data_IF_295812813027
#
_entry.id   IF_295812813027
#
_cell.length_a   1.000
_cell.length_b   1.000
_cell.length_c   1.000
_cell.angle_alpha   90.00
_cell.angle_beta   90.00
_cell.angle_gamma   90.00
#
_symmetry.space_group_name_H-M   'P 1'
#
loop_
_entity.id
_entity.type
_entity.pdbx_description
1 polymer ?
#
# COMPACT_ATOMS: atom_id res chain seq x y z
N UNK A 1 -11.14 -18.27 10.82
CA UNK A 1 -11.72 -18.12 9.92
C UNK A 1 -10.94 -17.09 9.17
N UNK A 2 -10.83 -15.49 9.41
CA UNK A 2 -10.22 -14.74 8.89
C UNK A 2 -9.22 -14.67 8.12
N UNK A 3 -7.98 -15.32 8.95
CA UNK A 3 -6.43 -15.92 9.06
C UNK A 3 -6.46 -16.68 7.56
N UNK A 4 -7.43 -17.13 6.80
CA UNK A 4 -7.50 -17.80 5.56
C UNK A 4 -7.51 -17.47 4.68
N UNK A 5 -8.16 -16.15 4.66
CA UNK A 5 -9.23 -15.56 3.46
C UNK A 5 -8.74 -14.49 3.16
N UNK A 6 -7.80 -14.07 1.50
CA UNK A 6 -7.73 -12.70 1.66
C UNK A 6 -9.07 -11.46 1.68
N UNK A 7 -8.39 -10.22 1.82
CA UNK A 7 -9.17 -9.05 2.32
C UNK A 7 -9.99 -9.51 3.43
N UNK A 8 -10.56 -10.84 3.99
CA UNK A 8 -11.37 -10.59 4.91
C UNK A 8 -10.35 -10.13 6.08
N UNK A 9 -8.99 -10.53 6.25
CA UNK A 9 -7.97 -10.45 7.15
C UNK A 9 -7.66 -8.79 7.20
N UNK A 10 -7.27 -8.24 5.91
CA UNK A 10 -7.40 -6.55 5.87
C UNK A 10 -8.92 -6.13 6.73
N UNK A 11 -10.03 -6.37 6.03
CA UNK A 11 -11.08 -5.79 6.80
C UNK A 11 -11.28 -5.81 8.26
N UNK A 12 -11.34 -6.73 8.92
CA UNK A 12 -11.13 -7.69 10.24
C UNK A 12 -10.08 -6.55 11.32
N UNK A 13 -8.90 -6.62 10.61
CA UNK A 13 -7.71 -6.06 11.26
C UNK A 13 -7.36 -4.29 11.24
N UNK A 14 -7.62 -4.68 10.05
CA UNK A 14 -7.03 -2.37 9.70
C UNK A 14 -8.28 -2.31 9.14
N UNK A 15 -9.11 -2.32 8.50
CA UNK A 15 -10.51 -1.70 8.02
C UNK A 15 -11.83 -2.18 8.78
N UNK A 16 -11.11 -2.12 10.33
CA UNK A 16 -12.41 -1.84 11.13
C UNK A 16 -14.06 -0.94 11.37
N UNK A 17 -13.91 0.55 10.76
CA UNK A 17 -14.68 1.11 10.75
C UNK A 17 -14.97 1.45 9.66
N UNK A 18 -16.30 1.90 9.34
CA UNK A 18 -17.26 2.49 8.17
C UNK A 18 -16.01 3.25 7.95
N UNK A 19 -15.86 4.45 8.28
CA UNK A 19 -14.81 5.86 8.06
C UNK A 19 -13.62 4.95 7.67
N UNK A 20 -12.92 3.95 7.88
CA UNK A 20 -11.54 3.44 7.24
C UNK A 20 -11.70 2.57 6.50
N UNK A 21 -12.77 1.81 6.15
CA UNK A 21 -13.15 1.19 4.84
C UNK A 21 -13.84 2.10 3.68
N UNK A 22 -14.18 3.10 3.78
CA UNK A 22 -14.78 4.35 2.99
C UNK A 22 -13.00 5.13 2.84
N UNK A 23 -12.54 5.21 3.42
CA UNK A 23 -10.87 5.96 3.34
C UNK A 23 -10.47 5.12 2.25
N UNK A 24 -10.21 3.62 2.43
CA UNK A 24 -9.57 2.19 1.61
C UNK A 24 -10.33 2.75 0.55
N UNK A 25 -11.38 3.15 0.36
CA UNK A 25 -12.01 3.29 -1.40
C UNK A 25 -11.08 4.33 -2.25
N UNK A 26 -11.33 5.40 -1.22
CA UNK A 26 -10.77 6.64 -1.88
C UNK A 26 -9.21 7.08 -2.28
N UNK A 27 -8.65 6.07 -0.74
CA UNK A 27 -7.16 6.28 -0.84
C UNK A 27 -5.95 4.93 -1.75
N UNK A 28 -6.91 4.12 -2.30
CA UNK A 28 -6.62 2.59 -2.45
C UNK A 28 -7.69 2.37 -4.05
N UNK A 29 -9.04 1.76 -3.95
CA UNK A 29 -9.05 1.27 -4.95
C UNK A 29 -9.75 2.13 -5.95
N UNK A 30 -9.93 3.62 -5.46
CA UNK A 30 -10.29 4.30 -6.93
C UNK A 30 -9.08 4.83 -7.61
N UNK A 31 -7.75 4.86 -6.71
CA UNK A 31 -6.65 5.20 -7.55
C UNK A 31 -5.78 4.37 -8.06
N UNK A 32 -5.76 3.16 -7.47
CA UNK A 32 -5.32 2.21 -8.33
C UNK A 32 -6.02 1.32 -10.03
N UNK A 33 -7.75 1.44 -9.42
CA UNK A 33 -8.31 1.45 -10.76
C UNK A 33 -8.10 2.12 -11.82
N UNK A 34 -7.81 3.69 -11.57
CA UNK A 34 -7.69 5.20 -12.18
C UNK A 34 -6.09 4.14 -13.25
N UNK A 35 -4.80 3.90 -12.44
CA UNK A 35 -3.44 3.75 -13.08
C UNK A 35 -3.90 2.50 -13.45
N UNK A 36 -4.75 1.65 -13.34
CA UNK A 36 -5.06 0.28 -13.65
C UNK A 36 -6.17 0.20 -15.28
N UNK A 37 -6.86 1.13 -15.25
CA UNK A 37 -7.53 1.60 -16.29
C UNK A 37 -6.63 2.15 -17.65
N UNK A 38 -5.99 3.23 -17.24
CA UNK A 38 -4.70 3.69 -18.24
C UNK A 38 -4.15 3.42 -18.97
N UNK A 39 -3.27 2.19 -18.02
CA UNK A 39 -2.24 1.13 -18.55
C UNK A 39 -2.65 0.23 -19.17
N UNK A 40 -3.72 -0.41 -18.78
CA UNK A 40 -4.01 -1.97 -19.23
C UNK A 40 -4.98 -1.87 -19.95
N UNK A 41 -5.96 -1.59 -19.42
CA UNK A 41 -7.84 -1.74 -20.00
C UNK A 41 -7.54 -3.04 -20.28
N UNK A 42 -7.45 -3.93 -19.78
CA UNK A 42 -7.48 -5.86 -20.40
C UNK A 42 -9.01 -5.99 -19.35
N UNK A 43 -10.18 -5.26 -18.91
CA UNK A 43 -11.35 -5.24 -18.31
C UNK A 43 -11.01 -5.72 -16.37
N UNK A 44 -12.65 -5.61 -16.53
CA UNK A 44 -12.86 -5.58 -14.51
C UNK A 44 -12.38 -6.61 -13.91
N UNK A 45 -11.88 -8.14 -14.47
CA UNK A 45 -11.73 -9.62 -13.78
C UNK A 45 -9.87 -9.35 -14.00
N UNK A 46 -9.18 -8.99 -15.05
CA UNK A 46 -7.86 -8.27 -14.43
C UNK A 46 -7.68 -7.99 -13.35
N UNK A 47 -7.71 -6.35 -13.44
CA UNK A 47 -8.38 -5.55 -11.95
C UNK A 47 -8.57 -6.60 -10.69
N UNK A 48 -9.41 -7.25 -10.61
CA UNK A 48 -9.77 -8.17 -9.37
C UNK A 48 -8.31 -8.92 -9.03
N UNK A 49 -7.84 -9.81 -10.03
CA UNK A 49 -6.77 -10.66 -9.90
C UNK A 49 -5.70 -10.20 -9.50
N UNK A 50 -5.43 -8.30 -10.10
CA UNK A 50 -4.13 -8.03 -9.49
C UNK A 50 -4.36 -7.79 -8.14
N UNK A 51 -5.42 -7.03 -7.61
CA UNK A 51 -6.00 -7.10 -6.58
C UNK A 51 -5.46 -8.34 -5.23
N UNK A 52 -6.13 -9.44 -5.52
CA UNK A 52 -5.88 -10.56 -5.10
C UNK A 52 -4.71 -11.32 -5.01
N UNK A 53 -4.01 -11.08 -6.07
CA UNK A 53 -2.67 -11.66 -5.99
C UNK A 53 -1.85 -10.41 -5.36
N UNK A 54 -1.91 -8.96 -5.37
CA UNK A 54 -1.22 -7.93 -4.55
C UNK A 54 -1.70 -8.57 -2.86
N UNK A 55 -2.97 -8.23 -2.50
CA UNK A 55 -3.47 -8.89 -1.47
C UNK A 55 -3.18 -10.07 -0.36
N UNK A 56 -3.18 -10.89 -1.17
CA UNK A 56 -2.68 -12.38 -0.68
C UNK A 56 -1.04 -12.68 -0.59
N UNK A 57 -0.61 -12.04 -1.16
CA UNK A 57 0.97 -11.48 -0.84
C UNK A 57 1.44 -10.70 0.51
N UNK A 58 0.56 -9.65 0.21
CA UNK A 58 1.21 -8.42 1.25
C UNK A 58 0.55 -8.75 2.14
N UNK A 59 -0.67 -9.52 2.73
CA UNK A 59 -1.36 -9.87 4.23
C UNK A 59 -0.42 -10.67 4.64
N UNK A 60 0.65 -11.75 3.85
CA UNK A 60 1.14 -12.54 4.70
C UNK A 60 2.60 -12.05 6.04
N UNK A 61 2.61 -11.03 5.02
CA UNK A 61 3.50 -9.88 5.90
C UNK A 61 2.82 -9.40 6.77
N UNK A 62 1.72 -9.20 7.14
CA UNK A 62 0.84 -8.33 7.99
C UNK A 62 0.54 -9.56 9.03
N UNK A 63 0.27 -10.78 8.55
CA UNK A 63 -0.19 -11.38 9.49
C UNK A 63 0.95 -12.29 10.21
N UNK A 64 2.04 -12.54 9.91
CA UNK A 64 3.28 -12.42 10.73
C UNK A 64 3.87 -11.17 11.58
N UNK A 65 3.67 -10.09 10.92
CA UNK A 65 3.47 -8.72 11.47
C UNK A 65 2.51 -8.59 13.28
N UNK A 66 1.60 -9.12 12.89
CA UNK A 66 0.66 -9.13 13.54
C UNK A 66 0.80 -10.28 14.97
N UNK A 67 1.22 -11.06 14.45
CA UNK A 67 0.65 -12.42 15.26
C UNK A 67 2.22 -13.12 15.52
N UNK A 68 3.48 -12.82 15.10
CA UNK A 68 4.61 -13.02 16.09
C UNK A 68 5.81 -12.29 16.19
N UNK A 69 5.73 -10.76 15.00
CA UNK A 69 6.27 -10.01 15.43
C UNK A 69 6.06 -8.71 16.73
N UNK A 70 5.02 -8.72 16.94
CA UNK A 70 4.75 -7.97 17.98
C UNK A 70 4.73 -8.77 19.57
N UNK A 71 5.26 -9.88 19.56
CA UNK A 71 5.83 -10.56 20.60
C UNK A 71 7.21 -9.64 21.28
N UNK A 72 8.12 -9.14 20.00
CA UNK A 72 9.26 -8.90 20.55
C UNK A 72 9.47 -7.54 20.65
N UNK A 73 7.83 -6.25 20.26
CA UNK A 73 7.87 -4.92 20.58
C UNK A 73 8.05 -4.66 22.40
N UNK A 74 8.23 -3.89 22.74
CA UNK A 74 8.63 -3.07 23.89
C UNK A 74 6.68 -2.40 24.13
N UNK A 75 6.39 -1.76 22.97
CA UNK A 75 4.87 -1.41 23.33
C UNK A 75 3.85 -2.19 21.81
N UNK A 76 3.54 -2.68 21.90
CA UNK A 76 3.16 -3.48 20.59
C UNK A 76 1.74 -2.72 19.96
N UNK A 77 1.25 -2.41 19.04
CA UNK A 77 0.32 -2.31 18.69
C UNK A 77 -0.80 -3.62 18.36
N UNK A 78 -1.71 -4.22 19.57
CA UNK A 78 -2.38 -5.15 19.43
C UNK A 78 -3.41 -5.18 18.38
N UNK A 79 -3.41 -5.76 17.32
CA UNK A 79 -4.63 -5.82 16.66
C UNK A 79 -5.23 -7.25 16.39
N UNK A 80 -4.89 -8.75 17.19
CA UNK A 80 -5.73 -9.74 17.55
C UNK A 80 -5.46 -9.50 18.86
N UNK A 81 -6.78 -10.20 19.22
CA UNK A 81 -7.09 -11.01 20.58
C UNK A 81 -6.22 -11.81 20.70
N UNK A 82 -6.67 -12.09 22.26
CA UNK A 82 -5.81 -13.19 22.88
C UNK A 82 -6.21 -14.78 22.11
N UNK A 83 -7.64 -14.65 22.17
CA UNK A 83 -8.24 -15.92 21.62
C UNK A 83 -7.65 -16.21 20.07
N UNK A 84 -7.37 -15.10 19.31
CA UNK A 84 -7.58 -15.30 17.66
C UNK A 84 -5.06 -15.33 18.08
N UNK A 85 -4.72 -15.15 18.69
CA UNK A 85 -3.35 -15.53 19.12
C UNK A 85 -3.25 -16.95 19.30
N UNK A 86 -4.44 -17.63 20.46
CA UNK A 86 -4.28 -19.15 20.49
C UNK A 86 -4.33 -19.79 19.24
N UNK A 87 -5.71 -19.15 18.73
CA UNK A 87 -5.89 -19.85 17.16
C UNK A 87 -5.11 -19.77 16.26
N UNK A 88 -4.49 -18.84 16.32
CA UNK A 88 -2.89 -18.84 15.20
C UNK A 88 -1.57 -19.62 15.47
N UNK A 89 -1.03 -19.56 16.97
CA UNK A 89 -0.36 -20.61 17.51
C UNK A 89 -0.16 -21.96 16.87
N UNK A 90 -1.86 -22.26 17.07
CA UNK A 90 -2.38 -23.73 16.61
C UNK A 90 -2.34 -24.23 15.46
N UNK A 91 -2.55 -22.93 14.56
CA UNK A 91 -2.50 -23.55 12.96
C UNK A 91 -1.56 -22.49 12.16
N UNK A 92 -0.88 -22.32 12.58
CA UNK A 92 0.06 -21.09 11.38
C UNK A 92 0.66 -21.42 10.78
N UNK A 93 1.09 -23.35 10.57
CA UNK A 93 1.79 -23.65 8.98
C UNK A 93 0.61 -23.74 8.66
N UNK A 94 -0.72 -24.18 8.69
CA UNK A 94 -1.74 -24.51 8.00
C UNK A 94 -1.92 -22.90 7.57
N UNK A 95 -2.28 -22.06 7.87
CA UNK A 95 -2.46 -20.71 8.18
C UNK A 95 -2.03 -19.73 6.67
N UNK A 96 -0.44 -20.08 6.43
CA UNK A 96 0.78 -19.79 5.86
C UNK A 96 0.67 -20.64 4.28
N UNK A 97 -0.03 -22.20 4.94
CA UNK A 97 0.01 -22.40 3.55
C UNK A 97 -1.57 -22.12 2.70
N UNK A 98 -2.18 -22.04 3.32
CA UNK A 98 -3.81 -21.37 2.66
C UNK A 98 -3.20 -20.32 1.58
N UNK A 99 -2.83 -19.35 2.65
CA UNK A 99 -2.28 -17.98 2.16
C UNK A 99 -1.23 -17.91 1.13
N UNK A 100 0.07 -18.71 0.94
CA UNK A 100 0.45 -19.39 -0.14
C UNK A 100 -0.27 -19.45 -1.51
N UNK A 101 -1.01 -20.47 -1.31
CA UNK A 101 -2.07 -21.09 -2.36
C UNK A 101 -2.72 -19.86 -2.96
N UNK A 102 -3.39 -19.03 -1.87
CA UNK A 102 -4.33 -17.82 -2.58
C UNK A 102 -2.91 -17.21 -3.48
N UNK A 103 -2.01 -16.80 -3.57
CA UNK A 103 -1.00 -16.26 -3.94
C UNK A 103 -0.52 -17.06 -5.57
N UNK A 104 -0.43 -18.52 -5.65
CA UNK A 104 -0.39 -19.18 -6.50
C UNK A 104 -1.45 -19.53 -7.55
N UNK A 105 -2.73 -19.46 -6.87
CA UNK A 105 -3.96 -19.70 -7.76
C UNK A 105 -4.19 -18.22 -8.37
N UNK A 106 -3.54 -17.21 -7.47
CA UNK A 106 -4.35 -15.74 -8.51
C UNK A 106 -3.23 -15.45 -9.48
N UNK A 107 -1.90 -16.00 -9.44
CA UNK A 107 -0.95 -15.68 -10.98
C UNK A 107 -0.81 -17.35 -11.88
N UNK A 108 -1.58 -18.05 -11.26
CA UNK A 108 -2.21 -19.24 -12.49
C UNK A 108 -3.29 -18.68 -12.85
N UNK A 109 -4.59 -18.07 -12.35
CA UNK A 109 -5.64 -17.45 -13.10
C UNK A 109 -5.32 -16.57 -13.85
N UNK A 110 -4.39 -15.75 -13.53
CA UNK A 110 -3.55 -14.85 -14.42
C UNK A 110 -2.77 -14.83 -15.62
N UNK A 111 -2.47 -15.98 -15.33
CA UNK A 111 -1.49 -17.06 -16.53
C UNK A 111 -2.16 -17.98 -17.71
N UNK A 112 -3.19 -18.12 -16.85
CA UNK A 112 -4.59 -18.80 -18.14
C UNK A 112 -4.89 -17.61 -18.76
N UNK A 113 -5.59 -16.66 -18.36
CA UNK A 113 -6.71 -15.62 -19.28
C UNK A 113 -5.56 -14.65 -19.44
N UNK A 114 -4.78 -14.37 -18.66
CA UNK A 114 -3.70 -13.03 -19.30
C UNK A 114 -2.07 -12.92 -19.13
N UNK A 115 -2.16 -13.96 -19.84
CA UNK A 115 -0.40 -14.14 -20.19
C UNK A 115 0.58 -12.97 -20.31
N UNK A 116 -0.31 -12.09 -20.72
CA UNK A 116 1.05 -10.94 -21.29
C UNK A 116 1.20 -9.64 -19.87
N UNK A 117 -0.13 -10.21 -18.55
CA UNK A 117 0.81 -9.53 -17.46
C UNK A 117 1.51 -10.56 -16.67
N UNK A 118 1.20 -11.84 -16.71
CA UNK A 118 1.89 -12.33 -15.76
C UNK A 118 3.25 -12.49 -15.27
N UNK A 119 3.90 -12.39 -16.09
CA UNK A 119 5.40 -12.28 -15.40
C UNK A 119 5.80 -10.59 -14.62
N UNK A 120 4.83 -9.85 -14.61
CA UNK A 120 4.67 -8.71 -14.01
C UNK A 120 3.59 -8.94 -12.86
N UNK A 121 2.77 -9.54 -12.05
CA UNK A 121 2.28 -9.62 -11.43
C UNK A 121 2.61 -10.75 -10.41
N UNK A 122 3.55 -11.38 -11.45
CA UNK A 122 4.33 -12.82 -10.35
C UNK A 122 5.60 -11.49 -9.66
N UNK A 123 6.27 -10.89 -10.41
CA UNK A 123 7.27 -10.28 -10.10
C UNK A 123 6.97 -9.43 -8.86
N UNK A 124 5.59 -8.79 -9.01
CA UNK A 124 5.13 -8.05 -7.61
C UNK A 124 4.95 -8.82 -6.60
N UNK A 125 4.45 -9.92 -6.60
CA UNK A 125 4.01 -11.10 -5.72
C UNK A 125 5.20 -10.92 -5.06
N UNK A 126 6.30 -11.60 -5.87
CA UNK A 126 7.30 -12.19 -5.36
C UNK A 126 8.48 -11.02 -4.56
N UNK A 127 8.23 -10.35 -5.02
CA UNK A 127 8.78 -8.61 -4.42
C UNK A 127 8.13 -8.13 -3.08
N UNK A 128 7.14 -9.00 -2.60
CA UNK A 128 6.32 -7.95 -1.89
C UNK A 128 6.04 -8.92 -0.28
N UNK A 129 6.53 -10.12 -1.27
CA UNK A 129 6.91 -11.28 0.17
C UNK A 129 8.55 -11.34 0.24
N UNK A 130 9.54 -10.76 -0.72
CA UNK A 130 10.67 -10.93 -0.19
C UNK A 130 10.82 -9.28 0.64
N UNK A 131 10.50 -8.35 0.37
CA UNK A 131 10.58 -6.85 0.83
C UNK A 131 10.24 -7.49 2.43
N UNK A 132 8.82 -8.25 2.46
CA UNK A 132 8.44 -8.27 3.85
C UNK A 132 9.37 -9.74 4.93
N UNK A 133 9.85 -10.31 4.05
CA UNK A 133 10.87 -11.11 4.80
C UNK A 133 11.91 -10.45 5.44
N UNK A 134 12.36 -9.43 5.20
CA UNK A 134 13.81 -8.25 5.30
C UNK A 134 12.94 -7.21 5.81
N UNK A 135 11.66 -6.64 6.31
CA UNK A 135 11.29 -5.85 6.80
C UNK A 135 10.49 -6.09 8.51
N UNK A 136 10.23 -7.36 8.44
CA UNK A 136 10.31 -8.19 9.62
C UNK A 136 11.22 -8.45 10.77
N UNK A 137 12.30 -9.00 9.39
CA UNK A 137 13.89 -9.19 10.49
C UNK A 137 14.19 -7.93 10.94
N UNK A 138 14.29 -6.54 10.90
CA UNK A 138 14.91 -5.62 11.38
C UNK A 138 13.97 -4.53 11.79
N UNK A 139 14.55 -3.65 12.79
CA UNK A 139 13.86 -2.85 13.78
C UNK A 139 14.19 -1.24 14.15
N UNK A 140 15.12 -1.02 12.85
CA UNK A 140 15.99 -0.15 13.00
C UNK A 140 15.54 0.95 11.76
N UNK A 141 15.75 2.34 11.52
CA UNK A 141 15.18 3.28 10.19
C UNK A 141 15.11 2.91 8.78
N UNK A 142 16.22 1.48 8.75
CA UNK A 142 15.79 0.80 7.27
C UNK A 142 14.16 0.90 7.30
N UNK A 143 13.93 -0.04 8.09
CA UNK A 143 12.26 -0.08 8.52
C UNK A 143 11.58 1.27 7.53
N UNK A 144 12.03 2.11 7.41
CA UNK A 144 11.43 3.71 6.87
C UNK A 144 11.26 3.20 5.50
N UNK A 145 12.29 2.92 4.84
CA UNK A 145 13.04 2.57 3.51
C UNK A 145 12.08 1.41 2.99
N UNK A 146 11.94 0.40 3.95
CA UNK A 146 11.43 -0.71 3.39
C UNK A 146 9.79 -0.81 3.23
N UNK A 147 9.34 0.03 4.11
CA UNK A 147 7.76 0.84 4.05
C UNK A 147 7.66 1.54 3.46
N UNK A 148 8.65 2.30 2.54
CA UNK A 148 8.12 2.72 1.78
C UNK A 148 8.30 1.92 0.44
N UNK A 149 8.78 1.26 0.25
CA UNK A 149 9.16 0.29 -0.70
C UNK A 149 8.12 -0.42 -1.08
N UNK A 150 7.50 -1.33 0.19
CA UNK A 150 6.46 -1.97 -0.02
C UNK A 150 5.00 -1.44 -0.21
N UNK A 151 5.05 0.01 -0.13
CA UNK A 151 4.14 1.48 -0.64
C UNK A 151 3.49 1.15 -2.15
N UNK A 152 4.87 1.69 -2.43
CA UNK A 152 5.46 1.43 -3.96
C UNK A 152 4.52 -0.15 -4.41
N UNK A 153 5.60 -1.10 -4.14
CA UNK A 153 5.00 -2.38 -4.65
C UNK A 153 3.11 -2.76 -4.88
N UNK A 154 2.86 -2.06 -3.44
CA UNK A 154 1.19 -2.46 -3.26
C UNK A 154 0.22 -1.61 -4.17
N UNK A 155 1.09 -0.59 -4.59
CA UNK A 155 0.08 0.47 -5.30
C UNK A 155 0.48 0.46 -6.61
N UNK A 156 1.27 0.33 -6.77
CA UNK A 156 2.24 0.74 -8.13
C UNK A 156 3.03 -0.55 -8.74
N UNK A 157 3.36 -1.28 -8.36
CA UNK A 157 4.40 -2.54 -8.54
C UNK A 157 4.46 -2.54 -10.02
N UNK A 158 3.01 -3.67 -9.98
CA UNK A 158 2.78 -4.25 -11.66
C UNK A 158 3.30 -3.22 -12.45
N UNK A 159 2.71 -2.03 -12.16
CA UNK A 159 2.99 -1.43 -13.38
C UNK A 159 4.40 -0.18 -13.43
N UNK A 160 5.15 -0.68 -12.53
CA UNK A 160 6.79 -0.24 -12.57
C UNK A 160 7.47 -1.31 -13.04
N UNK A 161 7.14 -2.73 -12.77
CA UNK A 161 7.77 -3.71 -13.55
C UNK A 161 7.45 -3.33 -15.28
N UNK A 162 6.03 -3.35 -15.42
CA UNK A 162 5.60 -3.55 -16.82
C UNK A 162 6.48 -2.28 -17.35
N UNK A 163 6.66 -1.34 -17.24
CA UNK A 163 6.56 0.23 -17.64
C UNK A 163 8.36 -0.14 -17.99
N UNK A 164 9.23 -0.82 -16.73
CA UNK A 164 10.62 0.08 -16.43
C UNK A 164 10.97 1.28 -16.48
N UNK A 165 10.07 1.85 -16.52
CA UNK A 165 10.83 3.24 -16.30
C UNK A 165 10.95 4.01 -15.12
N UNK A 166 12.11 4.89 -14.74
CA UNK A 166 12.47 5.69 -13.77
C UNK A 166 11.92 6.64 -13.65
N UNK A 167 11.60 7.05 -14.33
CA UNK A 167 11.06 8.34 -14.21
C UNK A 167 9.13 8.15 -13.75
N UNK A 168 8.52 7.02 -13.89
CA UNK A 168 7.29 6.47 -13.57
C UNK A 168 7.37 6.06 -12.14
N UNK A 169 8.65 5.02 -11.88
CA UNK A 169 8.86 5.09 -10.55
C UNK A 169 8.74 6.09 -9.27
N UNK A 170 9.65 7.07 -10.02
CA UNK A 170 10.12 8.25 -9.05
C UNK A 170 8.63 8.93 -8.68
N UNK A 171 8.00 9.09 -10.11
CA UNK A 171 6.89 10.11 -9.54
C UNK A 171 5.85 9.31 -8.93
N UNK A 172 5.46 8.04 -9.26
CA UNK A 172 4.30 7.49 -8.21
C UNK A 172 5.10 6.86 -7.05
N UNK A 173 5.99 6.80 -6.75
CA UNK A 173 6.95 7.23 -5.34
C UNK A 173 6.05 8.45 -4.55
N UNK A 174 6.40 9.68 -5.06
CA UNK A 174 5.96 11.00 -4.87
C UNK A 174 4.74 10.75 -4.71
N UNK A 175 3.46 10.14 -5.18
CA UNK A 175 2.02 10.44 -5.51
C UNK A 175 1.30 10.02 -4.30
N UNK A 176 1.95 8.71 -3.87
CA UNK A 176 1.33 8.37 -2.56
C UNK A 176 2.36 7.92 -1.52
N UNK A 177 3.17 6.36 -1.94
CA UNK A 177 3.87 6.32 -1.21
C UNK A 177 5.03 7.24 -0.13
N UNK A 178 5.69 8.36 -0.54
CA UNK A 178 6.65 9.29 -0.19
C UNK A 178 6.25 9.73 1.16
N UNK A 179 4.64 10.33 0.76
CA UNK A 179 3.58 11.35 1.78
C UNK A 179 3.51 10.67 2.81
N UNK A 180 2.91 8.95 2.95
CA UNK A 180 2.64 8.53 3.66
C UNK A 180 3.87 7.41 4.76
N UNK A 181 4.94 7.52 3.83
CA UNK A 181 7.03 7.15 4.64
C UNK A 181 6.61 8.30 5.55
N UNK A 182 6.86 9.46 4.91
CA UNK A 182 6.82 10.60 6.05
C UNK A 182 6.11 10.67 7.17
N UNK A 183 4.64 10.59 6.96
CA UNK A 183 4.36 9.96 8.48
C UNK A 183 4.50 8.93 8.72
N UNK A 184 5.17 8.14 8.43
CA UNK A 184 5.51 6.92 9.15
C UNK A 184 6.85 7.49 9.57
N UNK A 185 7.66 8.17 9.14
CA UNK A 185 8.98 8.18 9.87
C UNK A 185 8.96 9.16 11.41
N UNK A 186 7.57 9.63 11.33
CA UNK A 186 7.17 10.19 12.73
C UNK A 186 7.00 9.37 13.59
N UNK A 187 6.95 8.44 13.71
CA UNK A 187 6.75 7.79 15.14
C UNK A 187 7.45 7.93 15.66
N UNK A 188 7.40 7.96 16.93
CA UNK A 188 8.67 7.79 18.31
C UNK A 188 9.59 6.62 18.44
N UNK A 189 9.51 5.51 17.64
CA UNK A 189 10.07 4.68 17.57
C UNK A 189 11.58 4.93 16.53
N UNK A 190 11.45 6.06 16.04
CA UNK A 190 12.71 6.00 14.90
C UNK A 190 13.06 7.46 15.45
N UNK A 191 14.67 7.35 15.40
CA UNK A 191 15.34 8.73 15.49
C UNK A 191 14.99 9.84 14.64
N UNK A 192 14.52 9.33 13.41
CA UNK A 192 14.07 10.45 12.26
C UNK A 192 12.66 11.31 13.16
N UNK A 193 12.10 10.48 14.01
CA UNK A 193 10.66 11.75 15.29
C UNK A 193 11.51 12.64 15.54
N UNK A 194 13.06 12.95 15.91
CA UNK A 194 13.38 13.85 16.77
C UNK A 194 13.18 15.54 16.13
N UNK A 195 13.43 15.12 14.66
CA UNK A 195 13.96 16.14 13.75
C UNK A 195 12.61 16.22 12.98
N UNK A 196 11.90 14.77 12.46
CA UNK A 196 10.44 15.32 11.57
C UNK A 196 9.79 15.90 12.54
N UNK A 197 9.32 16.75 12.45
CA UNK A 197 7.68 17.08 13.92
C UNK A 197 6.99 17.79 12.49
N UNK A 198 5.33 16.72 12.64
CA UNK A 198 4.76 17.40 12.00
C UNK A 198 3.54 17.27 12.74
N UNK A 199 2.93 19.26 12.82
CA UNK A 199 1.96 18.78 13.90
C UNK A 199 0.84 18.57 13.74
N UNK A 200 0.59 19.08 12.18
CA UNK A 200 -1.04 18.63 11.65
C UNK A 200 -0.77 17.68 10.70
N UNK A 201 -0.72 16.24 10.50
CA UNK A 201 -0.72 15.82 9.21
C UNK A 201 -1.80 15.85 8.02
N UNK A 202 -2.94 16.27 8.00
CA UNK A 202 -4.02 16.66 7.28
C UNK A 202 -3.88 17.88 6.71
N UNK A 203 -3.25 18.81 7.20
CA UNK A 203 -2.49 20.05 6.95
C UNK A 203 -2.13 20.09 5.74
N UNK A 204 -0.46 18.79 6.56
CA UNK A 204 0.79 18.52 5.70
C UNK A 204 0.69 18.17 4.67
N UNK A 205 -0.99 17.01 4.47
CA UNK A 205 -1.22 16.34 3.20
C UNK A 205 -1.28 17.00 2.21
N UNK A 206 -2.62 18.50 2.42
CA UNK A 206 -3.20 18.85 1.84
C UNK A 206 -2.36 19.79 0.69
N UNK A 207 -1.30 20.65 1.70
CA UNK A 207 0.33 21.40 0.89
C UNK A 207 1.28 20.43 0.21
N UNK A 208 1.06 19.68 0.71
CA UNK A 208 1.97 18.43 -0.11
C UNK A 208 1.52 18.10 -1.70
N UNK A 209 -0.03 17.92 -1.67
CA UNK A 209 -0.49 17.24 -2.87
C UNK A 209 -0.85 18.98 -3.52
N UNK A 210 -0.89 20.14 -2.98
CA UNK A 210 -0.57 21.18 -3.52
C UNK A 210 0.95 21.54 -4.12
N UNK A 211 1.86 21.01 -3.49
CA UNK A 211 3.00 21.04 -4.26
C UNK A 211 3.16 20.15 -5.02
N UNK A 212 2.59 19.13 -4.98
CA UNK A 212 3.37 17.70 -6.03
C UNK A 212 2.35 18.28 -7.79
N UNK A 213 1.46 18.66 -7.27
CA UNK A 213 0.31 19.14 -8.50
C UNK A 213 1.42 20.34 -9.21
N UNK A 214 1.63 21.14 -8.63
CA UNK A 214 2.73 22.36 -9.02
C UNK A 214 3.80 21.73 -9.81
N UNK A 215 4.58 20.61 -8.95
CA UNK A 215 5.14 20.18 -9.55
C UNK A 215 5.66 19.23 -11.14
N UNK A 216 4.56 18.53 -11.12
CA UNK A 216 4.02 17.46 -12.23
C UNK A 216 3.94 18.70 -13.28
N UNK A 217 3.25 19.14 -12.73
CA UNK A 217 2.91 20.91 -14.22
C UNK A 217 3.57 21.51 -14.77
N UNK A 218 5.06 21.41 -14.00
CA UNK A 218 6.27 22.24 -14.82
C UNK A 218 7.09 21.69 -14.92
N UNK A 219 7.07 19.78 -14.41
CA UNK A 219 7.81 18.92 -15.07
C UNK A 219 7.23 18.62 -16.44
N UNK A 220 5.85 18.03 -16.68
CA UNK A 220 5.02 18.28 -18.11
C UNK A 220 5.71 19.15 -18.67
N UNK A 221 5.63 20.47 -18.88
CA UNK A 221 5.73 21.67 -19.53
C UNK A 221 6.86 21.60 -20.72
N UNK A 222 8.28 21.25 -19.63
CA UNK A 222 9.17 20.89 -20.06
C UNK A 222 9.29 19.49 -21.09
N UNK A 223 8.15 19.10 -21.31
CA UNK A 223 8.41 17.79 -22.04
C UNK A 223 9.36 16.18 -20.73
N UNK A 224 9.53 16.64 -19.88
CA UNK A 224 11.12 16.24 -18.70
C UNK A 224 10.10 15.17 -18.51
N UNK A 225 8.72 14.65 -18.41
CA UNK A 225 8.54 13.72 -17.84
C UNK A 225 6.96 12.71 -18.65
N UNK A 226 7.03 11.77 -19.26
CA UNK A 226 6.14 10.86 -19.14
C UNK A 226 5.02 10.76 -18.88
N UNK A 227 3.98 10.78 -19.30
CA UNK A 227 2.73 10.01 -18.48
C UNK A 227 2.15 11.62 -17.33
N UNK A 228 3.03 12.96 -17.64
CA UNK A 228 2.39 14.33 -16.62
C UNK A 228 1.33 14.05 -16.80
N UNK A 229 0.18 14.55 -17.57
CA UNK A 229 -1.08 14.52 -17.48
C UNK A 229 -1.79 13.38 -16.70
N UNK A 230 -1.28 12.24 -16.62
CA UNK A 230 -1.94 11.09 -16.13
C UNK A 230 -1.67 11.29 -14.53
N UNK A 231 -0.40 11.49 -14.62
CA UNK A 231 0.07 11.81 -13.02
C UNK A 231 -0.22 13.36 -12.43
N UNK A 232 -0.84 14.36 -13.11
CA UNK A 232 -1.31 15.11 -12.81
C UNK A 232 -2.80 15.11 -12.01
N UNK A 233 -3.43 14.32 -12.93
CA UNK A 233 -5.11 13.54 -12.25
C UNK A 233 -4.85 13.20 -11.19
N UNK A 234 -3.98 12.01 -10.75
CA UNK A 234 -3.95 11.74 -9.78
C UNK A 234 -3.88 12.23 -8.52
N UNK A 235 -2.85 13.21 -8.68
CA UNK A 235 -2.80 14.23 -7.75
C UNK A 235 -3.27 15.18 -7.59
N UNK A 236 -4.41 15.41 -8.20
CA UNK A 236 -5.05 16.63 -8.21
C UNK A 236 -6.48 15.71 -7.44
N UNK A 237 -6.85 14.56 -7.99
CA UNK A 237 -8.00 13.51 -7.02
C UNK A 237 -7.52 13.09 -5.29
N UNK A 238 -5.85 13.29 -5.24
CA UNK A 238 -5.42 13.11 -3.57
C UNK A 238 -5.62 14.69 -3.13
N UNK A 239 -5.55 15.77 -4.27
CA UNK A 239 -5.41 17.14 -3.14
C UNK A 239 -6.89 17.34 -3.18
N UNK A 240 -7.73 16.66 -4.11
CA UNK A 240 -9.16 17.19 -3.60
C UNK A 240 -9.80 16.94 -2.49
N UNK A 241 -9.42 14.76 -2.18
CA UNK A 241 -10.02 14.54 -1.54
C UNK A 241 -8.99 14.71 0.33
N UNK A 242 -7.93 15.04 -0.01
CA UNK A 242 -7.51 15.44 1.45
C UNK A 242 -7.89 16.52 1.75
N UNK A 243 -8.23 17.55 0.91
CA UNK A 243 -8.56 19.03 1.37
C UNK A 243 -10.23 19.15 1.86
N UNK A 244 -11.20 18.19 1.58
CA UNK A 244 -12.59 17.47 1.74
C UNK A 244 -12.40 16.75 3.45
N UNK A 245 -11.47 15.64 3.12
CA UNK A 245 -11.21 15.36 4.38
C UNK A 245 -10.59 16.22 5.28
N UNK A 246 -9.69 17.33 5.60
CA UNK A 246 -9.65 18.70 6.16
C UNK A 246 -10.62 19.39 6.58
N UNK A 247 -11.20 19.82 5.48
CA UNK A 247 -12.52 20.93 5.93
C UNK A 247 -13.43 20.22 6.84
N UNK A 248 -13.90 18.82 6.69
CA UNK A 248 -15.34 18.48 6.62
C UNK A 248 -15.15 17.17 7.82
N UNK A 249 -14.00 16.77 8.36
CA UNK A 249 -13.77 15.71 9.23
C UNK A 249 -12.48 16.10 10.44
N UNK A 250 -11.85 17.30 10.36
CA UNK A 250 -11.03 17.73 11.02
C UNK A 250 -11.64 18.44 11.77
N UNK A 251 -12.54 19.21 11.26
CA UNK A 251 -12.93 20.86 11.84
C UNK A 251 -14.57 20.19 12.64
N UNK A 252 -14.55 18.70 12.76
CA UNK A 252 -15.87 18.33 13.60
C UNK A 252 -15.39 17.86 15.32
N UNK A 253 -14.08 17.40 15.13
CA UNK A 253 -13.59 16.82 16.29
C UNK A 253 -12.78 18.16 16.95
N UNK A 254 -12.99 19.04 17.28
CA UNK A 254 -12.00 20.37 17.28
C UNK A 254 -13.25 21.17 18.38
#
# INVERSE_FOLDING_TARGET
MFFYIPFYYLFRTRLVGKSAKFAWIFTYIIPTYVVYFYMMNAGFMLYFLLLLATFSAYELGYIYNDAELVKKENNPTLRLSQQEHVFYEKNKKFIYSIRLLWVVISNVMVFCLYKEYFIFILLNSLSILLVYVVYNSIRNEFNIILYSLLLILKYFGVYVFMLGDLGFLFVSWLLYPLCNTLDFATKARFFTSHYLKIDNFDKFRVQYYIFLVMLIYILGYFDSLPYSEFFNVLALYFLVYRTLLYLFVVKKFR
#
